data_IF_122981789163
#
_entry.id   IF_122981789163
#
_cell.length_a   1.000
_cell.length_b   1.000
_cell.length_c   1.000
_cell.angle_alpha   90.00
_cell.angle_beta   90.00
_cell.angle_gamma   90.00
#
_symmetry.space_group_name_H-M   'P 1'
#
loop_
_entity.id
_entity.type
_entity.pdbx_description
1 polymer ?
#
# COMPACT_ATOMS: atom_id res chain seq x y z
N UNK A 1 -17.58 0.16 -24.23
CA UNK A 1 -16.78 -1.05 -23.78
C UNK A 1 -15.52 -0.55 -22.90
N UNK A 2 -15.42 -1.09 -21.95
CA UNK A 2 -16.09 -1.87 -20.42
C UNK A 2 -16.79 -0.97 -19.70
N UNK A 3 -17.72 -1.01 -18.95
CA UNK A 3 -17.45 -0.78 -17.21
C UNK A 3 -16.33 -1.34 -16.37
N UNK A 4 -15.38 -0.43 -15.70
CA UNK A 4 -15.04 -0.78 -14.93
C UNK A 4 -15.44 -0.82 -13.30
N UNK A 5 -15.42 -2.32 -13.17
CA UNK A 5 -15.91 -3.00 -12.15
C UNK A 5 -16.35 -1.98 -10.71
N UNK A 6 -16.99 -1.54 -10.76
CA UNK A 6 -17.70 -0.92 -9.19
C UNK A 6 -17.23 -1.34 -8.09
N UNK A 7 -15.88 -0.91 -7.24
CA UNK A 7 -15.37 -1.51 -6.17
C UNK A 7 -16.42 -1.67 -5.09
N UNK A 8 -16.46 -3.12 -4.96
CA UNK A 8 -17.35 -3.37 -3.87
C UNK A 8 -17.47 -2.76 -2.64
N UNK A 9 -18.32 -1.46 -2.06
CA UNK A 9 -18.11 -1.28 -1.21
C UNK A 9 -17.66 -2.46 -0.06
N UNK A 10 -16.30 -2.28 0.15
CA UNK A 10 -15.65 -3.52 1.47
C UNK A 10 -14.81 -4.22 1.33
N UNK A 11 -14.01 -4.16 -0.44
CA UNK A 11 -12.72 -4.60 -0.68
C UNK A 11 -11.74 -3.90 -0.46
N UNK A 12 -10.70 -4.38 0.26
CA UNK A 12 -9.10 -4.11 -0.08
C UNK A 12 -8.77 -4.70 -1.01
N UNK A 13 -8.42 -3.98 -1.81
CA UNK A 13 -7.63 -4.30 -2.68
C UNK A 13 -6.18 -4.17 -2.40
N UNK A 14 -4.78 -5.13 -2.61
CA UNK A 14 -3.40 -4.56 -2.56
C UNK A 14 -2.96 -5.47 -3.96
N UNK A 15 -2.24 -4.63 -5.26
CA UNK A 15 -1.75 -5.29 -6.17
C UNK A 15 -0.15 -5.06 -5.84
N UNK A 16 0.53 -5.45 -5.98
CA UNK A 16 2.14 -5.63 -5.86
C UNK A 16 3.16 -6.13 -7.04
N UNK A 17 3.25 -5.47 -8.34
CA UNK A 17 3.91 -5.87 -9.42
C UNK A 17 3.45 -6.42 -10.29
N UNK A 18 2.25 -6.56 -9.89
CA UNK A 18 1.08 -6.83 -11.14
C UNK A 18 0.51 -8.46 -10.60
N UNK A 19 1.13 -8.15 -8.90
CA UNK A 19 0.15 -9.91 -8.32
C UNK A 19 -0.62 -9.12 -7.10
N UNK A 20 -1.80 -9.95 -7.15
CA UNK A 20 -2.87 -9.88 -6.11
C UNK A 20 -1.90 -10.30 -4.54
N UNK A 21 -1.99 -9.57 -3.98
CA UNK A 21 -1.62 -9.60 -2.20
C UNK A 21 -2.96 -10.27 -1.84
N UNK A 22 -3.21 -11.20 -0.40
CA UNK A 22 -4.09 -11.93 0.70
C UNK A 22 -4.42 -10.29 0.94
N UNK A 23 -5.44 -9.66 0.88
CA UNK A 23 -6.02 -8.78 1.62
C UNK A 23 -6.80 -9.33 2.96
N UNK A 24 -6.43 -8.96 3.94
CA UNK A 24 -7.41 -9.54 5.13
C UNK A 24 -8.08 -7.96 5.81
N UNK A 25 -8.19 -7.82 7.33
CA UNK A 25 -8.95 -6.50 7.88
C UNK A 25 -8.22 -5.23 7.74
N UNK A 26 -8.63 -4.69 7.36
CA UNK A 26 -8.13 -3.13 7.49
C UNK A 26 -8.39 -2.40 8.91
N UNK A 27 -7.37 -2.25 9.26
CA UNK A 27 -6.91 -1.28 10.35
C UNK A 27 -6.57 -0.09 10.19
N UNK A 28 -7.31 0.96 10.74
CA UNK A 28 -6.99 2.53 10.35
C UNK A 28 -6.71 2.79 11.43
N UNK A 29 -5.38 3.44 12.43
CA UNK A 29 -4.65 4.55 13.04
C UNK A 29 -4.20 5.96 12.75
N UNK A 30 -5.19 6.54 13.37
CA UNK A 30 -4.57 7.90 13.55
C UNK A 30 -3.81 8.40 14.68
N UNK A 31 -2.33 8.43 14.32
CA UNK A 31 -2.24 9.13 15.81
C UNK A 31 -0.57 10.22 15.19
N UNK A 32 -1.41 11.55 16.09
CA UNK A 32 -0.54 12.55 16.30
C UNK A 32 -1.00 13.23 14.66
N UNK A 33 -1.78 13.60 13.91
CA UNK A 33 -1.82 13.36 12.72
C UNK A 33 -1.24 12.63 11.34
N UNK A 34 -0.56 11.84 11.92
CA UNK A 34 -0.04 11.05 10.49
C UNK A 34 -0.88 9.41 11.04
N UNK A 35 -1.80 8.99 9.59
CA UNK A 35 -2.66 8.47 9.56
C UNK A 35 -1.82 6.90 8.90
N UNK A 36 -2.13 5.45 9.76
CA UNK A 36 -1.52 4.44 9.36
C UNK A 36 -2.37 3.51 8.93
N UNK A 37 -2.60 2.56 7.57
CA UNK A 37 -3.62 2.11 7.42
C UNK A 37 -2.84 0.66 7.59
N UNK A 38 -3.08 -0.23 8.45
CA UNK A 38 -2.47 -1.78 8.13
C UNK A 38 -3.66 -2.91 7.74
N UNK A 39 -3.26 -3.29 6.65
CA UNK A 39 -4.15 -4.21 6.02
C UNK A 39 -3.33 -6.07 6.05
N UNK A 40 -4.33 -6.70 6.01
CA UNK A 40 -4.26 -7.86 6.53
C UNK A 40 -3.37 -8.33 7.45
N UNK A 41 -2.80 -9.67 7.64
CA UNK A 41 -2.38 -10.03 8.64
C UNK A 41 -0.97 -9.79 9.13
N UNK A 42 -0.52 -9.55 10.31
CA UNK A 42 0.60 -8.78 10.31
C UNK A 42 1.81 -9.39 9.99
N UNK A 43 1.69 -10.83 9.53
CA UNK A 43 3.04 -11.19 9.03
C UNK A 43 3.50 -10.83 7.62
N UNK A 44 2.33 -10.77 6.70
CA UNK A 44 2.42 -10.88 5.20
C UNK A 44 1.38 -9.67 4.81
N UNK A 45 0.45 -8.73 5.86
CA UNK A 45 0.17 -7.38 5.53
C UNK A 45 1.14 -6.75 5.34
N UNK A 46 0.24 -5.06 4.60
CA UNK A 46 0.65 -4.04 4.08
C UNK A 46 0.31 -3.01 5.29
N UNK A 47 1.48 -2.41 5.64
CA UNK A 47 1.20 -0.97 6.52
C UNK A 47 1.65 0.14 5.56
N UNK A 48 0.64 0.85 5.95
CA UNK A 48 0.84 2.38 4.86
C UNK A 48 0.92 3.43 6.07
N UNK A 49 1.98 4.15 5.99
CA UNK A 49 2.13 5.44 7.11
C UNK A 49 1.94 6.66 5.64
N UNK A 50 0.46 7.18 5.97
CA UNK A 50 0.42 8.19 4.61
C UNK A 50 -0.14 9.69 5.90
N UNK A 51 -0.59 10.83 5.37
CA UNK A 51 -1.27 11.64 5.97
C UNK A 51 -2.58 11.58 5.88
N UNK A 52 -3.56 12.00 7.14
CA UNK A 52 -4.91 11.65 6.69
C UNK A 52 -5.92 12.15 6.11
N UNK A 53 -5.08 13.38 5.13
CA UNK A 53 -5.95 13.58 3.85
C UNK A 53 -5.59 12.63 2.87
N UNK A 54 -4.32 12.21 2.82
CA UNK A 54 -4.36 11.19 1.77
C UNK A 54 -3.25 12.18 0.88
N UNK A 55 -2.63 13.22 1.66
CA UNK A 55 -1.72 14.17 0.76
C UNK A 55 -0.40 13.87 0.22
N UNK A 56 0.09 13.52 1.40
CA UNK A 56 1.47 12.61 1.19
C UNK A 56 1.73 10.99 1.34
N UNK A 57 2.51 10.15 1.26
CA UNK A 57 2.36 9.03 1.57
C UNK A 57 3.84 8.83 2.90
N UNK A 58 3.98 8.89 3.68
CA UNK A 58 5.56 8.97 3.90
C UNK A 58 6.70 7.54 4.53
N UNK A 59 5.28 5.97 4.25
CA UNK A 59 6.32 4.62 4.16
C UNK A 59 5.35 4.55 4.20
N UNK A 60 5.26 3.25 3.38
CA UNK A 60 4.60 1.33 3.24
C UNK A 60 5.37 0.34 3.44
N UNK A 61 5.53 -0.39 4.34
CA UNK A 61 5.82 -1.67 4.21
C UNK A 61 4.88 -2.64 3.64
N UNK A 62 5.33 -3.12 2.51
CA UNK A 62 4.38 -3.59 2.00
C UNK A 62 4.78 -5.63 2.03
N UNK A 63 5.28 -5.97 3.19
CA UNK A 63 5.87 -7.37 3.73
C UNK A 63 6.77 -7.76 2.59
N UNK A 64 7.05 -9.32 2.65
CA UNK A 64 7.86 -9.85 1.65
C UNK A 64 7.10 -10.95 1.16
N UNK A 65 7.35 -10.27 -0.64
CA UNK A 65 6.75 -10.81 -1.74
C UNK A 65 7.23 -11.61 -2.53
N UNK A 66 6.95 -12.75 -2.81
CA UNK A 66 7.95 -13.91 -3.70
C UNK A 66 9.29 -13.84 -3.04
N UNK A 67 9.58 -13.62 -1.87
CA UNK A 67 10.53 -13.82 -0.79
C UNK A 67 11.23 -12.22 -1.14
N UNK A 68 11.11 -11.10 -1.77
CA UNK A 68 11.73 -10.19 -1.65
C UNK A 68 10.94 -9.04 -0.49
N UNK A 69 11.70 -8.86 0.44
CA UNK A 69 10.75 -7.61 1.06
C UNK A 69 11.16 -6.21 0.56
N UNK A 70 9.94 -5.77 0.41
CA UNK A 70 9.31 -4.78 -0.34
C UNK A 70 9.02 -3.28 0.97
N UNK A 71 9.49 -2.11 0.50
CA UNK A 71 9.19 -1.12 1.92
C UNK A 71 9.37 0.50 0.83
N UNK A 72 8.49 1.04 0.98
CA UNK A 72 8.41 2.11 0.68
C UNK A 72 8.91 3.27 1.58
N UNK A 73 9.84 4.03 1.07
CA UNK A 73 10.23 5.40 2.08
C UNK A 73 9.78 6.63 1.58
N UNK A 74 9.82 7.34 2.08
CA UNK A 74 9.39 8.77 0.98
C UNK A 74 11.15 9.68 1.28
N UNK A 75 11.35 9.67 0.12
CA UNK A 75 12.31 10.07 -0.35
C UNK A 75 14.21 9.25 -0.28
N UNK A 76 13.71 8.19 -0.42
CA UNK A 76 14.38 7.20 -1.04
C UNK A 76 14.36 7.32 -2.94
N UNK A 77 15.93 6.86 -3.50
CA UNK A 77 16.08 7.07 -4.09
C UNK A 77 15.29 5.92 -4.80
N UNK A 78 14.53 6.30 -6.46
CA UNK A 78 13.88 5.16 -7.07
C UNK A 78 12.32 4.93 -6.39
N UNK A 79 11.90 5.27 -5.23
CA UNK A 79 10.51 5.21 -4.48
C UNK A 79 9.71 6.41 -4.81
N UNK A 80 8.33 6.39 -5.15
CA UNK A 80 7.51 6.86 -5.03
C UNK A 80 6.11 6.41 -4.98
N UNK A 81 5.50 7.24 -4.12
CA UNK A 81 4.15 6.82 -3.62
C UNK A 81 3.01 8.20 -3.51
N UNK A 82 1.82 8.16 -3.64
CA UNK A 82 0.54 8.86 -4.10
C UNK A 82 -0.84 8.58 -3.45
N UNK A 83 -0.92 8.78 -2.56
CA UNK A 83 -2.32 8.47 -1.90
C UNK A 83 -3.36 9.71 -2.55
N UNK A 84 -4.45 8.65 -2.10
CA UNK A 84 -5.91 9.56 -3.29
C UNK A 84 -6.96 9.30 -2.01
N UNK A 85 -7.31 10.22 -1.07
CA UNK A 85 -8.60 10.11 -0.61
C UNK A 85 -9.82 10.45 -1.09
N UNK A 86 -10.70 9.36 -1.48
CA UNK A 86 -12.33 9.45 -1.86
C UNK A 86 -13.23 9.39 -1.16
N UNK A 87 -13.61 10.03 -0.58
CA UNK A 87 -14.48 9.81 0.80
C UNK A 87 -13.94 9.15 1.99
N UNK A 88 -14.24 7.96 1.97
CA UNK A 88 -14.02 6.72 2.60
C UNK A 88 -12.96 5.79 2.62
N UNK A 89 -12.74 5.94 1.10
CA UNK A 89 -11.74 5.07 0.22
C UNK A 89 -10.60 5.56 0.14
N UNK A 90 -9.24 5.10 0.64
CA UNK A 90 -7.89 5.61 0.04
C UNK A 90 -7.05 4.70 -0.68
N UNK A 91 -6.79 5.27 -2.06
CA UNK A 91 -6.31 4.45 -2.87
C UNK A 91 -4.73 5.12 -2.82
N UNK A 92 -3.66 4.34 -2.56
CA UNK A 92 -2.35 4.59 -2.96
C UNK A 92 -1.78 4.02 -3.89
N UNK A 93 -1.13 4.38 -4.81
CA UNK A 93 -0.31 4.29 -5.91
C UNK A 93 1.17 4.44 -5.60
N UNK A 94 2.27 3.23 -6.17
CA UNK A 94 3.58 4.11 -5.50
C UNK A 94 4.24 2.76 -6.10
N UNK A 95 5.85 2.91 -6.30
CA UNK A 95 6.57 2.20 -6.42
C UNK A 95 7.93 1.83 -5.05
N UNK A 96 7.63 0.58 -4.88
CA UNK A 96 8.34 0.39 -3.56
C UNK A 96 9.97 -0.59 -3.68
N UNK A 97 11.04 -0.42 -3.32
CA UNK A 97 11.88 -0.83 -3.62
C UNK A 97 12.24 -2.08 -2.62
N UNK A 98 13.10 -3.04 -2.50
CA UNK A 98 13.12 -4.22 -2.31
C UNK A 98 14.55 -4.75 -2.77
N UNK A 99 15.17 -5.71 -1.66
CA UNK A 99 16.02 -6.80 -2.04
C UNK A 99 15.96 -8.00 -2.03
N UNK A 100 16.56 -8.48 -3.38
CA UNK A 100 16.32 -10.01 -3.38
C UNK A 100 16.56 -10.56 -2.80
N UNK A 101 16.88 -12.25 -2.81
CA UNK A 101 18.11 -13.07 -1.97
C UNK A 101 19.20 -12.63 -2.54
N UNK A 102 19.60 -12.62 -3.45
CA UNK A 102 20.67 -12.27 -4.37
C UNK A 102 21.07 -10.66 -3.84
N UNK A 103 20.78 -9.83 -3.36
CA UNK A 103 21.31 -9.00 -2.77
C UNK A 103 20.80 -7.91 -4.01
N UNK A 104 20.03 -7.96 -5.32
CA UNK A 104 20.13 -7.29 -6.17
C UNK A 104 18.65 -6.20 -5.51
N UNK A 105 18.80 -4.62 -5.93
CA UNK A 105 17.19 -3.71 -5.81
C UNK A 105 16.73 -3.99 -6.62
N UNK A 106 15.38 -4.39 -6.52
CA UNK A 106 14.28 -4.48 -6.95
C UNK A 106 13.55 -3.69 -6.96
N UNK A 107 12.55 -2.71 -7.87
CA UNK A 107 11.27 -1.87 -7.88
C UNK A 107 10.22 -2.97 -8.38
N UNK A 108 9.29 -2.67 -7.33
CA UNK A 108 7.87 -2.85 -7.69
C UNK A 108 6.64 -1.97 -7.65
N UNK A 109 6.05 -1.95 -8.50
CA UNK A 109 4.87 -0.85 -8.33
C UNK A 109 4.01 -1.48 -7.37
N UNK A 110 2.60 -0.72 -6.59
CA UNK A 110 2.29 -1.32 -5.76
C UNK A 110 1.17 -0.29 -5.63
N UNK A 111 -0.36 -0.76 -6.01
CA UNK A 111 -1.33 -0.24 -5.70
C UNK A 111 -2.33 -0.72 -4.80
N UNK A 112 -2.95 0.21 -3.83
CA UNK A 112 -3.33 -0.26 -2.12
C UNK A 112 -4.90 0.61 -2.74
N UNK A 113 -5.90 -0.34 -2.73
CA UNK A 113 -7.28 0.57 -2.42
C UNK A 113 -7.76 0.01 -1.17
N UNK A 114 -8.08 0.83 -0.10
CA UNK A 114 -8.57 0.60 1.55
C UNK A 114 -9.96 1.82 2.02
N UNK A 115 -10.73 1.07 1.82
CA UNK A 115 -11.50 1.34 2.90
C UNK A 115 -11.78 1.68 4.50
N UNK A 116 -10.95 2.58 4.80
CA UNK A 116 -11.64 2.75 6.52
C UNK A 116 -12.54 2.95 7.08
N UNK A 117 -13.61 2.24 7.47
CA UNK A 117 -14.67 2.19 8.03
C UNK A 117 -14.21 3.71 9.57
#
# INVERSE_FOLDING_TARGET
MPASPAAAAGETKVLIGGQPQPVGPVVCETYQGKFSIQIGDPIIGVIVGLEQDGSAVHSAGLGTVDGVVLSFTEGAPGNSAKATKNGSTYQITGTATGVDNAGAQVSKTFEVDATCP
#
